data_IF_791564337481
#
_entry.id   IF_791564337481
#
_cell.length_a   1.000
_cell.length_b   1.000
_cell.length_c   1.000
_cell.angle_alpha   90.00
_cell.angle_beta   90.00
_cell.angle_gamma   90.00
#
_symmetry.space_group_name_H-M   'P 1'
#
loop_
_entity.id
_entity.type
_entity.pdbx_description
1 polymer ?
#
# COMPACT_ATOMS: atom_id res chain seq x y z
N UNK A 1 61.93 -32.68 0.42
CA UNK A 1 61.22 -32.23 1.45
C UNK A 1 60.48 -31.05 1.32
N UNK A 2 61.12 -29.48 0.43
CA UNK A 2 60.20 -28.59 0.39
C UNK A 2 59.33 -28.69 -0.73
N UNK A 3 59.64 -29.53 -1.94
CA UNK A 3 58.28 -29.46 -2.73
C UNK A 3 57.21 -30.09 -2.28
N UNK A 4 57.32 -31.17 -1.08
CA UNK A 4 55.91 -31.67 -0.38
C UNK A 4 54.98 -30.51 0.49
N UNK A 5 55.80 -29.31 0.67
CA UNK A 5 55.02 -28.57 1.44
C UNK A 5 54.54 -27.35 0.75
N UNK A 6 55.14 -27.39 -0.64
CA UNK A 6 54.85 -26.40 -1.59
C UNK A 6 53.58 -27.00 -2.51
N UNK A 7 53.44 -27.68 -2.42
CA UNK A 7 52.15 -28.44 -2.96
C UNK A 7 51.19 -28.51 -2.19
N UNK A 8 51.50 -29.20 -0.65
CA UNK A 8 50.18 -28.73 0.16
C UNK A 8 50.04 -27.72 0.69
N UNK A 9 50.81 -26.27 0.74
CA UNK A 9 49.84 -24.67 0.81
C UNK A 9 49.29 -24.58 -0.22
N UNK A 10 50.05 -24.68 -1.66
CA UNK A 10 49.30 -24.67 -2.96
C UNK A 10 47.57 -25.19 -2.51
N UNK A 11 47.75 -26.40 -2.48
CA UNK A 11 46.53 -27.42 -2.25
C UNK A 11 45.68 -26.64 -1.10
N UNK A 12 45.82 -26.00 -0.32
CA UNK A 12 45.21 -25.76 1.09
C UNK A 12 44.54 -24.27 0.41
N UNK A 13 45.13 -23.35 -0.41
CA UNK A 13 45.04 -22.52 -0.78
C UNK A 13 43.70 -22.06 -1.36
N UNK A 14 44.07 -23.33 -2.91
CA UNK A 14 42.98 -23.79 -3.78
C UNK A 14 41.78 -23.90 -3.04
N UNK A 15 41.99 -25.45 -1.82
CA UNK A 15 40.40 -25.31 -1.15
C UNK A 15 39.79 -23.72 -1.00
N UNK A 16 40.86 -23.47 0.17
CA UNK A 16 40.43 -22.12 0.94
C UNK A 16 39.28 -21.25 -0.66
N UNK A 17 39.51 -21.08 -1.43
CA UNK A 17 39.29 -20.30 -3.16
C UNK A 17 38.33 -20.84 -3.24
N UNK A 18 38.31 -21.57 -3.45
CA UNK A 18 36.81 -22.91 -3.88
C UNK A 18 35.61 -22.82 -2.79
N UNK A 19 35.87 -22.79 -1.68
CA UNK A 19 35.09 -22.63 -0.22
C UNK A 19 34.30 -21.43 -0.42
N UNK A 20 35.30 -20.45 -0.66
CA UNK A 20 34.95 -19.05 -0.74
C UNK A 20 34.11 -18.65 -1.46
N UNK A 21 34.37 -18.91 -2.93
CA UNK A 21 33.88 -18.74 -3.90
C UNK A 21 32.39 -19.48 -4.11
N UNK A 22 32.26 -20.69 -3.12
CA UNK A 22 31.03 -21.47 -3.05
C UNK A 22 29.70 -20.52 -1.62
N UNK A 23 30.64 -20.18 -0.87
CA UNK A 23 30.11 -19.59 0.05
C UNK A 23 29.24 -18.19 -0.15
N UNK A 24 30.04 -17.54 -0.62
CA UNK A 24 29.56 -16.27 -1.98
C UNK A 24 28.49 -16.47 -3.11
N UNK A 25 28.26 -17.35 -3.35
CA UNK A 25 27.30 -17.61 -4.55
C UNK A 25 26.06 -18.23 -3.80
N UNK A 26 26.74 -19.02 -2.52
CA UNK A 26 25.14 -19.49 -1.50
C UNK A 26 24.62 -18.25 -0.89
N UNK A 27 25.34 -17.33 -0.68
CA UNK A 27 24.52 -15.92 0.04
C UNK A 27 24.58 -15.30 -0.83
N UNK A 28 24.42 -15.32 -1.96
CA UNK A 28 24.20 -14.40 -3.06
C UNK A 28 22.06 -15.19 -3.74
N UNK A 29 22.68 -16.17 -3.21
CA UNK A 29 20.80 -17.30 -3.65
C UNK A 29 20.15 -16.50 -2.92
N UNK A 30 20.79 -17.11 -1.59
CA UNK A 30 19.61 -16.45 -0.23
C UNK A 30 19.36 -15.27 -0.34
N UNK A 31 20.15 -14.35 -0.82
CA UNK A 31 19.87 -13.23 -0.66
C UNK A 31 18.67 -12.44 -1.70
N UNK A 32 19.08 -13.11 -2.62
CA UNK A 32 17.93 -13.03 -3.69
C UNK A 32 16.44 -13.94 -3.51
N UNK A 33 16.37 -14.86 -2.87
CA UNK A 33 15.20 -15.61 -2.34
C UNK A 33 14.92 -14.98 -1.61
N UNK A 34 15.31 -14.31 -0.37
CA UNK A 34 14.88 -13.20 0.38
C UNK A 34 14.32 -12.10 0.27
N UNK A 35 15.09 -11.55 -0.75
CA UNK A 35 14.53 -10.14 -1.74
C UNK A 35 12.93 -10.62 -2.65
N UNK A 36 13.13 -11.79 -2.95
CA UNK A 36 12.20 -12.11 -3.58
C UNK A 36 10.61 -12.41 -2.77
N UNK A 37 10.92 -13.04 -1.33
CA UNK A 37 9.80 -13.54 -0.89
C UNK A 37 9.06 -12.13 -0.09
N UNK A 38 10.27 -11.52 0.43
CA UNK A 38 9.54 -10.09 0.89
C UNK A 38 9.02 -9.33 -0.14
N UNK A 39 9.53 -9.37 -1.55
CA UNK A 39 8.42 -8.78 -2.61
C UNK A 39 6.79 -9.38 -2.57
N UNK A 40 7.04 -10.45 -2.99
CA UNK A 40 5.77 -11.24 -3.20
C UNK A 40 4.89 -10.90 -1.57
N UNK A 41 5.52 -10.92 -0.34
CA UNK A 41 4.89 -10.86 0.25
C UNK A 41 4.04 -9.89 0.67
N UNK A 42 4.80 -8.48 0.61
CA UNK A 42 3.90 -7.57 0.24
C UNK A 42 3.32 -6.86 -1.24
N UNK A 43 3.18 -7.56 -2.13
CA UNK A 43 2.26 -7.58 -3.02
C UNK A 43 1.22 -8.37 -2.88
N UNK A 44 1.26 -9.51 -2.68
CA UNK A 44 -0.13 -10.48 -2.15
C UNK A 44 -0.80 -9.37 -0.78
N UNK A 45 -0.18 -8.66 0.38
CA UNK A 45 -0.69 -7.69 1.39
C UNK A 45 -1.28 -6.72 0.98
N UNK A 46 -0.69 -6.18 -0.37
CA UNK A 46 -0.96 -4.96 -0.84
C UNK A 46 -2.26 -5.10 -2.03
N UNK A 47 -2.51 -6.57 -2.26
CA UNK A 47 -3.74 -6.77 -3.20
C UNK A 47 -5.03 -7.49 -2.22
N UNK A 48 -4.52 -8.41 -1.34
CA UNK A 48 -5.43 -8.33 -0.47
C UNK A 48 -6.04 -6.97 0.19
N UNK A 49 -5.60 -6.06 0.41
CA UNK A 49 -5.98 -4.83 1.13
C UNK A 49 -6.38 -3.70 0.02
N UNK A 50 -6.32 -4.10 -0.96
CA UNK A 50 -6.82 -2.98 -1.75
C UNK A 50 -8.22 -3.86 -2.54
N UNK A 51 -8.79 -5.61 -2.18
CA UNK A 51 -9.63 -6.16 -3.06
C UNK A 51 -10.35 -5.79 -0.89
N UNK A 52 -10.30 -5.86 -0.10
CA UNK A 52 -11.01 -5.62 0.97
C UNK A 52 -11.41 -3.74 1.21
N UNK A 53 -10.45 -3.30 0.57
CA UNK A 53 -10.82 -1.28 0.44
C UNK A 53 -12.12 -1.22 -0.63
N UNK A 54 -11.93 -2.28 -1.75
CA UNK A 54 -12.53 -2.10 -2.98
C UNK A 54 -14.16 -2.84 -2.59
N UNK A 55 -14.37 -3.69 -2.07
CA UNK A 55 -15.38 -4.42 -1.27
C UNK A 55 -16.09 -3.08 -0.38
N UNK A 56 -15.10 -2.47 0.55
CA UNK A 56 -15.87 -1.80 1.04
C UNK A 56 -16.39 -0.68 0.50
N UNK A 57 -15.86 -0.33 -0.58
CA UNK A 57 -16.51 1.11 -1.29
C UNK A 57 -17.60 0.52 -1.86
N UNK A 58 -17.61 -0.44 -2.61
CA UNK A 58 -18.82 -1.06 -3.32
C UNK A 58 -20.29 -0.79 -2.50
N UNK A 59 -20.20 -1.26 -1.18
CA UNK A 59 -21.14 -1.51 -0.11
C UNK A 59 -21.17 -0.50 0.12
N UNK A 60 -20.64 1.05 0.78
CA UNK A 60 -20.58 2.24 0.85
C UNK A 60 -21.58 3.03 -0.20
N UNK A 61 -21.13 2.57 -1.75
CA UNK A 61 -22.02 3.30 -2.66
C UNK A 61 -23.02 2.40 -2.46
N UNK A 62 -23.94 1.08 -2.17
CA UNK A 62 -24.68 1.02 -2.07
C UNK A 62 -25.62 1.22 -0.80
N UNK A 63 -25.34 1.81 0.23
CA UNK A 63 -25.71 2.13 1.19
C UNK A 63 -25.94 3.55 1.08
N UNK A 64 -25.01 4.32 0.17
CA UNK A 64 -25.46 5.95 0.11
C UNK A 64 -26.47 5.94 -0.90
N UNK A 65 -27.14 4.57 -1.36
CA UNK A 65 -28.38 5.10 -2.38
C UNK A 65 -29.41 4.34 -1.50
N UNK A 66 -29.44 4.00 -0.22
CA UNK A 66 -30.34 4.02 0.90
C UNK A 66 -30.99 5.06 0.99
N UNK A 67 -32.62 5.34 1.53
CA UNK A 67 -32.78 6.39 2.29
C UNK A 67 -32.78 6.64 3.72
N UNK A 68 -32.26 5.23 4.00
CA UNK A 68 -31.55 5.07 5.85
C UNK A 68 -30.75 6.48 5.64
N UNK A 69 -31.18 7.34 6.89
CA UNK A 69 -29.60 8.35 7.31
C UNK A 69 -28.61 7.50 7.92
N UNK A 70 -28.66 6.66 8.69
CA UNK A 70 -27.75 5.66 9.52
C UNK A 70 -26.55 5.16 8.53
N UNK A 71 -27.08 4.73 7.06
CA UNK A 71 -26.81 3.65 6.36
C UNK A 71 -25.24 4.78 5.32
N UNK A 72 -26.62 6.16 5.19
CA UNK A 72 -26.07 7.34 4.31
C UNK A 72 -24.43 7.85 5.37
N UNK A 73 -25.04 7.91 6.62
CA UNK A 73 -23.87 8.46 7.45
C UNK A 73 -22.16 7.61 7.78
N UNK A 74 -22.81 6.34 7.69
CA UNK A 74 -21.44 5.07 7.92
C UNK A 74 -20.97 5.41 6.10
N UNK A 75 -21.52 5.50 5.37
CA UNK A 75 -21.12 5.36 3.70
C UNK A 75 -20.22 6.40 3.41
N UNK A 76 -20.56 7.92 4.22
CA UNK A 76 -20.05 9.16 4.13
C UNK A 76 -18.56 8.52 5.46
N UNK A 77 -18.86 8.20 6.03
CA UNK A 77 -17.52 8.10 6.95
C UNK A 77 -16.71 7.31 6.41
N UNK A 78 -16.93 6.12 5.61
CA UNK A 78 -16.03 5.10 4.63
C UNK A 78 -15.78 5.82 3.69
N UNK A 79 -16.09 6.69 2.91
CA UNK A 79 -15.42 7.85 1.82
C UNK A 79 -14.26 8.54 2.46
N UNK A 80 -14.71 9.53 3.50
CA UNK A 80 -13.75 10.08 4.00
C UNK A 80 -11.95 9.25 4.41
N UNK A 81 -12.58 8.30 4.83
CA UNK A 81 -11.27 7.04 5.20
C UNK A 81 -10.32 6.90 4.24
N UNK A 82 -10.95 6.40 2.97
CA UNK A 82 -10.38 6.21 1.50
C UNK A 82 -10.03 7.41 0.45
N UNK A 83 -10.77 8.92 1.15
CA UNK A 83 -9.95 9.76 0.75
C UNK A 83 -10.10 10.03 -0.71
N UNK A 84 -10.66 9.85 -1.95
CA UNK A 84 -10.29 9.63 -3.50
C UNK A 84 -11.47 10.86 -4.02
N UNK A 85 -10.91 11.66 -5.19
CA UNK A 85 -11.76 12.92 -5.08
C UNK A 85 -12.61 12.53 -6.33
N UNK A 86 -13.16 11.34 -6.39
CA UNK A 86 -14.35 10.86 -7.36
C UNK A 86 -15.34 10.67 -6.13
N UNK A 87 -15.21 10.48 -4.98
CA UNK A 87 -16.15 10.33 -3.77
C UNK A 87 -16.57 11.57 -3.70
N UNK A 88 -15.78 12.90 -4.05
CA UNK A 88 -17.25 14.31 -3.78
C UNK A 88 -18.10 14.49 -4.58
N UNK A 89 -18.12 13.83 -5.77
CA UNK A 89 -19.30 13.94 -6.69
C UNK A 89 -20.44 12.81 -6.23
N UNK A 90 -19.87 12.10 -5.41
CA UNK A 90 -21.38 11.07 -4.99
C UNK A 90 -21.34 11.85 -3.72
N UNK A 91 -20.48 12.58 -2.94
CA UNK A 91 -21.03 13.17 -1.64
C UNK A 91 -21.82 14.70 -2.36
N UNK A 92 -21.62 15.61 -3.21
CA UNK A 92 -22.13 16.11 -3.57
C UNK A 92 -23.84 16.07 -4.06
N UNK A 93 -23.92 14.67 -4.40
CA UNK A 93 -25.24 14.30 -5.18
C UNK A 93 -26.22 13.56 -3.82
N UNK A 94 -25.35 13.73 -2.52
CA UNK A 94 -26.03 12.99 -1.37
C UNK A 94 -26.32 14.11 -0.57
N UNK A 95 -25.65 15.10 -0.54
CA UNK A 95 -25.50 16.48 0.55
C UNK A 95 -27.09 17.47 -0.35
N UNK A 96 -27.27 16.99 -1.46
CA UNK A 96 -28.47 17.64 -2.43
C UNK A 96 -29.76 16.47 -2.08
N UNK A 97 -29.52 15.57 -2.07
CA UNK A 97 -30.74 14.58 -1.70
C UNK A 97 -31.42 14.87 -0.42
N UNK A 98 -30.61 14.93 0.27
CA UNK A 98 -30.39 15.22 2.08
C UNK A 98 -30.49 16.17 2.87
N UNK A 99 -30.48 17.69 1.59
CA UNK A 99 -30.59 18.77 2.11
C UNK A 99 -31.54 19.13 3.37
N UNK A 100 -32.81 18.96 3.70
CA UNK A 100 -33.57 19.37 4.67
C UNK A 100 -32.76 18.33 6.17
N UNK A 101 -31.85 17.19 5.81
CA UNK A 101 -31.54 16.90 6.67
C UNK A 101 -30.08 17.19 7.21
N UNK A 102 -29.96 18.41 8.25
CA UNK A 102 -28.98 18.80 8.73
C UNK A 102 -27.81 17.82 9.23
N UNK A 103 -28.02 17.23 9.91
CA UNK A 103 -27.16 15.97 10.22
C UNK A 103 -26.64 15.50 9.08
N UNK A 104 -26.90 14.82 8.10
CA UNK A 104 -26.19 14.01 6.86
C UNK A 104 -25.62 15.34 6.16
N UNK A 105 -26.28 16.72 6.06
CA UNK A 105 -25.34 17.80 5.06
C UNK A 105 -24.37 17.69 6.14
N UNK A 106 -23.89 17.72 7.38
CA UNK A 106 -23.23 18.22 8.20
C UNK A 106 -21.65 17.17 7.79
N UNK A 107 -22.44 15.86 8.17
CA UNK A 107 -20.84 15.14 8.10
C UNK A 107 -20.74 14.86 6.70
N UNK A 108 -21.62 14.79 5.42
CA UNK A 108 -21.22 15.01 4.34
C UNK A 108 -20.00 15.88 3.72
N UNK A 109 -20.35 17.56 4.40
CA UNK A 109 -19.49 18.63 4.10
C UNK A 109 -18.11 18.38 4.81
N UNK A 110 -18.39 18.01 5.96
CA UNK A 110 -16.84 17.44 6.80
C UNK A 110 -16.06 16.57 5.76
N UNK A 111 -16.55 15.21 5.68
CA UNK A 111 -16.16 14.26 4.77
C UNK A 111 -15.51 14.76 3.52
N UNK A 112 -16.05 16.09 2.64
CA UNK A 112 -15.79 16.13 1.57
C UNK A 112 -14.64 17.36 1.66
N UNK A 113 -14.35 18.12 3.34
CA UNK A 113 -13.87 19.04 3.34
C UNK A 113 -12.12 18.14 3.24
N UNK A 114 -12.06 17.52 4.32
CA UNK A 114 -11.01 16.24 4.92
C UNK A 114 -10.54 15.76 3.54
N UNK A 115 -11.50 15.21 2.43
CA UNK A 115 -11.21 15.02 1.09
C UNK A 115 -10.12 16.03 0.41
N UNK A 116 -10.73 16.84 0.30
CA UNK A 116 -9.96 17.83 -0.82
C UNK A 116 -8.63 18.29 0.36
N UNK A 117 -8.72 18.68 1.29
CA UNK A 117 -7.68 18.73 2.20
C UNK A 117 -6.39 17.53 1.98
N UNK A 118 -6.76 16.12 1.80
CA UNK A 118 -5.72 15.63 1.49
C UNK A 118 -5.50 15.35 0.52
N UNK A 119 -6.11 15.47 -0.51
CA UNK A 119 -5.70 15.78 -1.92
C UNK A 119 -4.79 16.99 -1.98
N UNK A 120 -4.38 17.85 -1.33
CA UNK A 120 -3.75 19.17 -1.66
C UNK A 120 -2.71 18.71 -0.95
N UNK A 121 -2.18 18.09 0.02
CA UNK A 121 -1.39 18.16 0.71
C UNK A 121 -0.73 16.85 -0.39
N UNK A 122 -1.28 15.81 -0.89
CA UNK A 122 -0.46 14.57 -1.62
C UNK A 122 0.04 15.34 -3.06
N UNK A 123 -0.95 16.27 -3.47
CA UNK A 123 0.16 16.91 -4.87
C UNK A 123 0.73 18.16 -4.43
N UNK A 124 0.74 18.28 -3.13
CA UNK A 124 2.11 19.21 -2.62
C UNK A 124 3.69 18.58 -2.39
N UNK A 125 3.23 17.27 -2.07
CA UNK A 125 3.87 16.20 -1.41
C UNK A 125 4.89 15.66 -2.95
N UNK A 126 3.55 15.21 -4.06
CA UNK A 126 4.05 14.78 -5.54
C UNK A 126 4.96 15.77 -5.64
N UNK A 127 4.83 17.36 -5.71
CA UNK A 127 5.23 18.64 -6.80
C UNK A 127 6.59 18.36 -5.74
N UNK A 128 7.04 18.55 -4.89
CA UNK A 128 8.11 18.59 -3.73
C UNK A 128 9.03 17.28 -4.31
N UNK A 129 8.42 16.37 -4.56
CA UNK A 129 9.49 14.92 -4.75
C UNK A 129 10.51 15.20 -6.53
N UNK A 130 9.26 15.93 -6.99
CA UNK A 130 9.59 15.95 -9.02
C UNK A 130 10.88 17.15 -8.63
N UNK A 131 10.72 17.70 -8.06
CA UNK A 131 12.18 18.68 -7.70
C UNK A 131 13.09 18.54 -7.52
#
# INVERSE_FOLDING_TARGET
MAEIVVLAVSALLLIVSVLSIVRTRTIRKDIRALKLSRLTAAQSLAEETQAYITRQIRAAQAQIESEDEDEVMVACQTFEIVGSPRHLKILDRVARRFRGNSSVVRQVTTAQCRIKHRHERQLSEEVAVAR
#
